data_IF_701446797677
#
_entry.id   IF_701446797677
#
_cell.length_a   1.000
_cell.length_b   1.000
_cell.length_c   1.000
_cell.angle_alpha   90.00
_cell.angle_beta   90.00
_cell.angle_gamma   90.00
#
_symmetry.space_group_name_H-M   'P 1'
#
loop_
_entity.id
_entity.type
_entity.pdbx_description
1 polymer ?
#
# COMPACT_ATOMS: atom_id res chain seq x y z
N UNK A 1 -2.36 -2.87 13.74
CA UNK A 1 -0.96 -2.66 13.70
C UNK A 1 -0.96 -1.12 13.50
N UNK A 2 -1.43 -0.35 14.68
CA UNK A 2 -1.18 -0.42 15.77
C UNK A 2 -0.25 0.52 15.84
N UNK A 3 -0.88 2.48 16.39
CA UNK A 3 -0.99 3.15 16.95
C UNK A 3 0.74 3.32 17.44
N UNK A 4 0.71 2.21 18.30
CA UNK A 4 1.84 1.87 19.55
C UNK A 4 3.32 2.34 19.12
N UNK A 5 3.71 1.74 17.88
CA UNK A 5 4.90 1.62 17.00
C UNK A 5 5.46 2.67 16.91
N UNK A 6 4.50 3.88 16.48
CA UNK A 6 4.93 4.98 16.23
C UNK A 6 5.13 6.11 17.53
N UNK A 7 4.29 6.05 18.61
CA UNK A 7 4.70 6.13 20.13
C UNK A 7 6.86 6.47 20.60
N UNK A 8 7.07 4.37 20.29
CA UNK A 8 8.19 4.20 20.16
C UNK A 8 8.98 4.92 19.34
N UNK A 9 8.84 4.98 18.42
CA UNK A 9 9.66 5.88 17.40
C UNK A 9 10.16 7.52 18.19
N UNK A 10 9.46 7.40 18.56
CA UNK A 10 9.45 9.34 18.92
C UNK A 10 10.54 9.29 20.26
N UNK A 11 10.58 8.03 21.22
CA UNK A 11 11.36 7.63 22.41
C UNK A 11 12.74 7.58 21.34
N UNK A 12 12.75 6.93 20.39
CA UNK A 12 14.32 6.44 20.03
C UNK A 12 15.01 7.55 19.05
N UNK A 13 15.95 7.45 19.04
CA UNK A 13 17.33 8.56 18.44
C UNK A 13 16.76 8.67 17.19
N UNK A 14 15.81 8.64 16.38
CA UNK A 14 15.45 8.82 14.85
C UNK A 14 15.28 10.16 14.99
N UNK A 15 15.45 10.19 13.06
CA UNK A 15 15.62 11.63 12.97
C UNK A 15 13.98 12.14 12.63
N UNK A 16 13.67 13.32 13.43
CA UNK A 16 12.61 14.26 13.62
C UNK A 16 11.57 13.78 12.22
N UNK A 17 11.88 13.79 11.34
CA UNK A 17 11.11 13.49 9.81
C UNK A 17 10.09 13.01 9.72
N UNK A 18 10.89 11.79 10.49
CA UNK A 18 9.82 10.14 10.53
C UNK A 18 8.87 10.70 11.40
N UNK A 19 8.43 11.16 11.99
CA UNK A 19 7.32 10.89 13.37
C UNK A 19 7.63 12.73 13.52
N UNK A 20 6.96 13.76 13.11
CA UNK A 20 7.28 15.10 13.49
C UNK A 20 6.78 15.50 14.41
N UNK A 21 7.34 16.30 15.54
CA UNK A 21 7.00 16.69 16.73
C UNK A 21 6.11 18.14 16.78
N UNK A 22 6.04 18.85 15.93
CA UNK A 22 4.72 19.42 15.71
C UNK A 22 3.41 19.04 14.98
N UNK A 23 2.73 19.57 16.19
CA UNK A 23 1.30 18.82 15.89
C UNK A 23 0.73 18.75 14.97
N UNK A 24 0.80 19.91 13.98
CA UNK A 24 -0.11 19.65 12.91
C UNK A 24 0.13 18.55 11.59
N UNK A 25 1.44 18.96 11.46
CA UNK A 25 2.33 17.61 10.82
C UNK A 25 1.77 16.09 11.17
N UNK A 26 2.33 16.25 12.37
CA UNK A 26 1.96 14.74 13.50
C UNK A 26 0.68 14.37 12.86
N UNK A 27 -0.11 14.95 13.00
CA UNK A 27 -2.10 14.98 12.61
C UNK A 27 -2.28 14.73 11.23
N UNK A 28 -1.61 14.71 10.27
CA UNK A 28 -1.63 14.41 9.21
C UNK A 28 -0.98 12.99 8.96
N UNK A 29 0.04 12.43 9.75
CA UNK A 29 0.43 10.94 9.84
C UNK A 29 -0.18 10.27 10.36
N UNK A 30 -0.56 10.56 11.26
CA UNK A 30 -1.72 9.97 12.17
C UNK A 30 -3.28 9.67 11.30
N UNK A 31 -3.63 10.94 10.30
CA UNK A 31 -4.38 10.61 10.01
C UNK A 31 -4.18 9.31 8.67
N UNK A 32 -3.17 9.61 7.80
CA UNK A 32 -2.89 8.55 6.74
C UNK A 32 -3.36 7.12 7.61
N UNK A 33 -1.79 7.30 8.86
CA UNK A 33 -2.53 5.38 9.48
C UNK A 33 -3.57 5.35 9.53
N UNK A 34 -4.55 6.32 10.57
CA UNK A 34 -5.68 5.90 10.41
C UNK A 34 -6.69 5.39 9.56
N UNK A 35 -6.54 5.88 7.86
CA UNK A 35 -6.72 5.68 6.86
C UNK A 35 -6.33 4.18 6.62
N UNK A 36 -5.29 3.95 5.99
CA UNK A 36 -4.08 3.19 4.84
C UNK A 36 -5.12 1.60 5.77
N UNK A 37 -5.20 1.83 6.90
CA UNK A 37 -5.58 0.23 7.56
C UNK A 37 -6.95 -0.35 6.97
N UNK A 38 -7.73 0.46 6.56
CA UNK A 38 -9.19 0.37 6.15
C UNK A 38 -9.28 0.97 4.92
N UNK A 39 -8.10 0.81 4.07
CA UNK A 39 -8.20 1.15 2.68
C UNK A 39 -7.17 0.55 1.58
N UNK A 40 -6.00 1.08 1.46
CA UNK A 40 -4.83 0.51 0.80
C UNK A 40 -4.29 -0.59 0.95
N UNK A 41 -4.43 -1.39 2.78
CA UNK A 41 -3.70 -2.08 3.19
C UNK A 41 -4.60 -3.03 2.79
N UNK A 42 -6.57 -3.24 2.84
CA UNK A 42 -7.02 -4.18 3.06
C UNK A 42 -6.85 -4.98 1.28
N UNK A 43 -7.05 -3.75 0.31
CA UNK A 43 -7.19 -3.89 -1.04
C UNK A 43 -5.90 -4.78 -1.37
N UNK A 44 -4.77 -3.83 -1.12
CA UNK A 44 -3.45 -4.51 -1.50
C UNK A 44 -3.32 -5.85 -1.35
N UNK A 45 -3.37 -6.66 0.54
CA UNK A 45 -3.08 -7.45 0.85
C UNK A 45 -4.77 -8.52 0.00
N UNK A 46 -5.83 -8.22 -0.28
CA UNK A 46 -6.56 -9.18 -1.01
C UNK A 46 -6.03 -9.53 -2.28
N UNK A 47 -5.53 -8.86 -3.11
CA UNK A 47 -4.65 -9.11 -4.33
C UNK A 47 -4.02 -9.71 -4.15
N UNK A 48 -2.76 -9.90 -3.30
CA UNK A 48 -1.65 -10.34 -3.13
C UNK A 48 -1.79 -11.54 -2.39
N UNK A 49 -3.04 -12.02 -1.18
CA UNK A 49 -3.69 -13.00 -1.57
C UNK A 49 -4.12 -13.73 -2.35
N UNK A 50 -5.10 -13.33 -3.11
CA UNK A 50 -5.62 -13.79 -4.46
C UNK A 50 -4.52 -14.18 -5.39
N UNK A 51 -3.32 -13.23 -5.88
CA UNK A 51 -2.68 -13.88 -7.04
C UNK A 51 -1.64 -14.80 -6.41
N UNK A 52 -1.19 -14.40 -5.32
CA UNK A 52 0.52 -14.99 -5.04
C UNK A 52 0.20 -16.11 -3.78
N UNK A 53 -0.01 -15.89 -2.77
CA UNK A 53 -0.52 -16.71 -1.66
C UNK A 53 -1.29 -17.82 -1.66
N UNK A 54 -2.67 -17.87 -2.24
CA UNK A 54 -3.43 -18.56 -2.54
C UNK A 54 -2.86 -19.72 -3.76
N UNK A 55 -2.55 -19.26 -4.38
CA UNK A 55 -1.59 -20.03 -5.81
C UNK A 55 -0.67 -20.94 -4.90
N UNK A 56 0.29 -20.37 -4.19
CA UNK A 56 1.59 -21.01 -3.70
C UNK A 56 1.12 -22.53 -2.52
N UNK A 57 -0.12 -21.92 -1.97
CA UNK A 57 -1.15 -22.93 -0.83
C UNK A 57 -1.60 -24.06 -2.06
N UNK A 58 -1.87 -23.93 -2.92
CA UNK A 58 -2.48 -24.54 -3.70
C UNK A 58 -4.55 -24.00 -3.05
N UNK A 59 -4.56 -23.03 -2.23
CA UNK A 59 -6.17 -22.72 -2.09
C UNK A 59 -6.67 -22.43 -3.82
N UNK A 60 -7.87 -22.21 -3.78
CA UNK A 60 -8.74 -21.86 -4.83
C UNK A 60 -8.93 -19.86 -4.81
N UNK A 61 -8.59 -19.49 -5.80
CA UNK A 61 -8.65 -17.98 -5.70
C UNK A 61 -9.96 -17.72 -6.27
N UNK A 62 -10.66 -16.65 -6.10
CA UNK A 62 -11.62 -15.85 -6.17
C UNK A 62 -11.61 -14.90 -7.25
N UNK A 63 -11.76 -15.25 -8.42
CA UNK A 63 -11.99 -14.05 -9.46
C UNK A 63 -12.34 -12.57 -9.44
N UNK A 64 -13.51 -13.19 -8.76
CA UNK A 64 -14.94 -11.60 -8.34
C UNK A 64 -14.27 -11.21 -7.34
N UNK A 65 -13.91 -11.73 -6.62
CA UNK A 65 -13.15 -11.18 -5.39
C UNK A 65 -11.92 -10.10 -5.64
N UNK A 66 -11.20 -10.96 -6.39
CA UNK A 66 -9.89 -10.12 -7.36
C UNK A 66 -10.25 -8.90 -7.79
N UNK A 67 -11.28 -9.04 -8.93
CA UNK A 67 -11.44 -8.03 -10.04
C UNK A 67 -11.96 -6.35 -9.07
N UNK A 68 -13.00 -7.30 -7.91
CA UNK A 68 -13.87 -5.98 -7.16
C UNK A 68 -12.52 -5.28 -6.44
N UNK A 69 -11.50 -6.26 -5.37
CA UNK A 69 -10.42 -5.90 -5.10
C UNK A 69 -9.56 -4.45 -5.72
N UNK A 70 -8.98 -5.19 -6.89
CA UNK A 70 -8.59 -4.29 -7.74
C UNK A 70 -9.30 -2.90 -8.26
N UNK A 71 -10.57 -2.92 -8.52
CA UNK A 71 -11.38 -1.90 -9.13
C UNK A 71 -11.78 -0.84 -7.61
N UNK A 72 -11.86 -1.44 -6.56
CA UNK A 72 -11.97 -0.72 -5.34
C UNK A 72 -10.49 -0.41 -4.88
N UNK A 73 -9.48 -0.60 -5.20
CA UNK A 73 -7.82 -0.01 -5.32
C UNK A 73 -7.89 0.85 -6.27
N UNK A 74 -8.55 0.88 -7.36
CA UNK A 74 -8.57 2.17 -8.28
C UNK A 74 -8.53 3.59 -7.95
N UNK A 75 -9.96 3.59 -6.97
CA UNK A 75 -10.61 4.14 -5.70
C UNK A 75 -9.75 4.47 -4.94
N UNK A 76 -8.80 4.26 -4.57
CA UNK A 76 -8.50 4.23 -3.37
C UNK A 76 -7.32 4.97 -3.59
N UNK A 77 -6.29 4.38 -5.45
CA UNK A 77 -4.95 5.18 -5.28
C UNK A 77 -5.52 6.64 -5.90
N UNK A 78 -6.79 7.05 -6.28
CA UNK A 78 -7.10 8.17 -6.50
C UNK A 78 -7.21 8.93 -5.28
N UNK A 79 -7.69 8.32 -4.04
CA UNK A 79 -7.88 9.13 -3.24
C UNK A 79 -6.68 9.14 -2.81
N UNK A 80 -5.59 8.49 -2.90
CA UNK A 80 -4.09 8.68 -2.09
C UNK A 80 -3.88 9.85 -2.73
N UNK A 81 -3.71 10.01 -4.23
CA UNK A 81 -3.35 10.86 -4.76
C UNK A 81 -3.93 12.52 -4.74
N UNK A 82 -5.08 12.28 -4.52
CA UNK A 82 -6.02 13.41 -4.70
C UNK A 82 -5.99 14.11 -3.24
N UNK A 83 -6.12 12.98 -2.03
CA UNK A 83 -6.11 13.32 -0.46
C UNK A 83 -5.00 13.93 0.13
N UNK A 84 -3.99 12.89 0.10
CA UNK A 84 -2.51 12.86 0.93
C UNK A 84 -1.64 13.18 -0.61
N UNK A 85 -1.60 13.14 -1.41
CA UNK A 85 0.03 13.75 -2.55
C UNK A 85 -0.43 14.63 -2.88
N UNK A 86 -1.70 15.21 -3.66
CA UNK A 86 -1.56 16.22 -4.20
C UNK A 86 -0.54 16.82 -4.81
N UNK A 87 -0.21 18.01 -4.76
CA UNK A 87 0.82 18.76 -5.10
C UNK A 87 2.46 18.50 -4.38
N UNK A 88 2.47 17.97 -3.42
CA UNK A 88 3.49 17.52 -2.35
C UNK A 88 4.46 16.44 -2.73
N UNK A 89 5.69 16.80 -2.07
CA UNK A 89 7.07 15.84 -2.40
C UNK A 89 6.30 14.38 -2.16
N UNK A 90 6.00 14.51 -0.34
CA UNK A 90 5.94 13.18 0.26
C UNK A 90 4.20 13.54 0.12
N UNK A 91 3.68 12.44 1.27
CA UNK A 91 2.28 12.32 1.54
C UNK A 91 1.83 12.62 2.32
N UNK A 92 2.80 13.80 3.94
CA UNK A 92 2.64 14.41 4.62
C UNK A 92 3.26 15.94 4.32
N UNK A 93 4.08 16.29 3.46
CA UNK A 93 4.55 17.28 3.41
C UNK A 93 5.97 17.25 2.22
N UNK A 94 6.92 17.84 2.43
CA UNK A 94 8.34 18.48 2.27
C UNK A 94 9.45 17.80 2.48
N UNK A 95 9.25 16.69 3.62
CA UNK A 95 10.09 15.87 3.91
C UNK A 95 9.22 14.41 3.94
N UNK A 96 10.01 13.66 3.59
CA UNK A 96 9.51 12.04 3.92
C UNK A 96 9.36 11.41 5.69
N UNK A 97 7.97 10.72 5.36
CA UNK A 97 7.45 10.45 6.84
C UNK A 97 7.26 8.77 6.94
N UNK A 98 6.95 8.74 8.08
CA UNK A 98 6.24 7.32 8.11
C UNK A 98 5.08 7.12 7.49
N UNK A 99 4.72 7.53 6.81
CA UNK A 99 2.95 7.87 6.08
C UNK A 99 4.12 7.15 4.36
N UNK A 100 4.72 7.30 4.02
CA UNK A 100 5.84 7.34 3.31
C UNK A 100 5.74 5.97 2.86
N UNK A 101 6.91 5.39 3.88
CA UNK A 101 7.03 3.72 4.10
C UNK A 101 5.88 3.38 4.10
N UNK A 102 4.75 3.27 5.04
CA UNK A 102 3.89 2.54 5.01
C UNK A 102 2.96 2.21 3.11
N UNK A 103 3.16 3.23 2.99
CA UNK A 103 2.61 3.23 1.27
C UNK A 103 3.21 2.98 0.39
N UNK A 104 4.74 2.75 0.32
CA UNK A 104 5.64 2.19 -0.46
C UNK A 104 5.62 0.81 -0.31
N UNK A 105 5.71 0.06 1.07
CA UNK A 105 5.45 -0.79 1.31
C UNK A 105 4.43 -1.65 0.75
N UNK A 106 3.53 -0.64 1.03
CA UNK A 106 1.89 -1.65 0.59
C UNK A 106 2.00 -1.87 -1.22
N UNK A 107 2.07 -0.71 -1.52
CA UNK A 107 2.26 -0.30 -3.04
C UNK A 107 3.39 -1.69 -3.83
N UNK A 108 4.65 -1.69 -3.15
CA UNK A 108 5.34 -2.99 -3.75
C UNK A 108 4.82 -4.11 -3.20
N UNK A 109 3.71 -4.76 -2.39
CA UNK A 109 2.95 -6.25 -2.67
C UNK A 109 1.82 -5.63 -3.72
N UNK A 110 1.57 -4.74 -3.94
CA UNK A 110 0.75 -4.76 -5.03
C UNK A 110 1.64 -5.04 -6.37
N UNK A 111 2.82 -4.56 -6.60
CA UNK A 111 3.52 -4.92 -7.47
C UNK A 111 3.67 -6.32 -8.07
N UNK A 112 3.62 -6.71 -9.60
CA UNK A 112 3.34 -7.93 -9.91
C UNK A 112 4.48 -8.58 -9.92
N UNK A 113 5.59 -7.61 -10.58
CA UNK A 113 6.98 -7.59 -11.00
C UNK A 113 7.51 -8.24 -9.72
N UNK A 114 7.89 -8.55 -8.61
CA UNK A 114 8.46 -9.47 -7.59
C UNK A 114 8.36 -10.30 -7.57
N UNK A 115 7.56 -10.72 -8.17
CA UNK A 115 6.58 -12.06 -7.95
C UNK A 115 6.51 -13.25 -9.15
N UNK A 116 6.84 -12.59 -10.44
CA UNK A 116 6.77 -12.81 -11.67
C UNK A 116 7.76 -14.43 -11.61
N UNK A 117 8.62 -14.49 -10.88
CA UNK A 117 9.67 -15.53 -10.99
C UNK A 117 9.25 -16.12 -10.08
N UNK A 118 8.15 -15.99 -8.81
CA UNK A 118 7.84 -16.89 -8.11
C UNK A 118 6.92 -17.75 -7.95
N UNK A 119 5.79 -17.22 -9.19
CA UNK A 119 4.63 -17.87 -9.07
C UNK A 119 5.24 -18.82 -10.38
N UNK A 120 4.72 -20.35 -10.11
CA UNK A 120 4.79 -21.76 -11.03
C UNK A 120 3.69 -20.91 -12.71
N UNK A 121 4.53 -20.58 -13.51
CA UNK A 121 4.33 -20.00 -15.02
C UNK A 121 2.56 -20.59 -15.15
N UNK A 122 1.48 -20.13 -14.67
CA UNK A 122 0.17 -19.92 -15.65
C UNK A 122 0.73 -19.15 -16.75
N UNK A 123 0.91 -19.64 -17.87
CA UNK A 123 0.62 -19.20 -19.69
C UNK A 123 -0.92 -18.59 -19.28
N UNK A 124 -0.73 -17.62 -20.28
CA UNK A 124 -2.37 -16.87 -21.11
C UNK A 124 -2.95 -16.34 -19.90
N UNK A 125 -3.88 -14.84 -19.98
CA UNK A 125 -4.41 -14.68 -21.09
C UNK A 125 -3.99 -13.31 -20.66
N UNK A 126 -3.48 -12.29 -21.73
CA UNK A 126 -3.75 -11.27 -22.81
C UNK A 126 -2.98 -11.61 -23.78
N UNK A 127 -4.40 -11.21 -25.15
CA UNK A 127 -3.56 -11.03 -26.43
C UNK A 127 -2.80 -9.78 -26.26
N UNK A 128 -1.61 -9.34 -26.90
CA UNK A 128 -0.69 -8.18 -27.08
C UNK A 128 -1.00 -7.91 -28.22
N UNK A 129 -1.95 -7.31 -28.96
CA UNK A 129 -1.69 -7.30 -30.04
C UNK A 129 -0.46 -6.56 -30.35
N UNK A 130 0.21 -6.97 -31.17
CA UNK A 130 1.55 -6.13 -32.24
C UNK A 130 0.58 -5.12 -33.17
N UNK A 131 1.51 -4.30 -33.68
CA UNK A 131 1.11 -3.58 -34.15
C UNK A 131 1.85 -3.92 -35.96
#
# INVERSE_FOLDING_TARGET
>A
MDSSLLRVSGDNNAPDHWYPKLSQKRAQVDEYTAWHHGNTRMHISTIFLQEVRFPMLGVPTNPAKFEKALKELDGTLNMLENMFLKRQTFLCGEDISLADLLAVCELMQADRNPWDGVTPHKSTCCPINPI
#
